data_IF_750497292839
#
_entry.id   IF_750497292839
#
_cell.length_a   1.000
_cell.length_b   1.000
_cell.length_c   1.000
_cell.angle_alpha   90.00
_cell.angle_beta   90.00
_cell.angle_gamma   90.00
#
_symmetry.space_group_name_H-M   'P 1'
#
loop_
_entity.id
_entity.type
_entity.pdbx_description
1 polymer ?
#
# COMPACT_ATOMS: atom_id res chain seq x y z
N UNK A 1 7.46 -14.02 2.26
CA UNK A 1 9.07 -13.54 1.78
C UNK A 1 9.37 -12.19 1.14
N UNK A 2 10.71 -11.26 1.23
CA UNK A 2 10.53 -10.67 0.12
C UNK A 2 10.76 -10.67 -1.36
N UNK A 3 9.93 -9.29 -1.53
CA UNK A 3 9.37 -9.10 -2.81
C UNK A 3 10.06 -8.08 -3.53
N UNK A 4 11.66 -8.51 -4.15
CA UNK A 4 12.46 -7.32 -4.74
C UNK A 4 13.02 -6.24 -3.13
N UNK A 5 12.12 -5.22 -3.05
CA UNK A 5 12.99 -4.51 -2.45
C UNK A 5 11.83 -4.32 -0.56
N UNK A 6 10.50 -4.64 -1.05
CA UNK A 6 9.62 -4.70 -0.26
C UNK A 6 9.93 -5.22 1.40
N UNK A 7 9.81 -4.55 2.13
CA UNK A 7 9.80 -4.41 3.44
C UNK A 7 9.13 -5.60 4.28
N UNK A 8 9.72 -6.54 5.28
CA UNK A 8 9.57 -7.96 5.57
C UNK A 8 8.95 -7.65 7.03
N UNK A 9 8.50 -8.48 7.59
CA UNK A 9 8.22 -8.41 9.06
C UNK A 9 9.43 -8.27 9.68
N UNK A 10 11.00 -8.80 9.21
CA UNK A 10 12.03 -8.59 9.99
C UNK A 10 12.45 -7.47 10.42
N UNK A 11 12.26 -6.67 8.45
CA UNK A 11 12.91 -5.45 8.46
C UNK A 11 11.94 -4.24 9.22
N UNK A 12 10.62 -4.78 9.70
CA UNK A 12 9.77 -3.71 10.42
C UNK A 12 9.89 -3.69 11.97
N UNK A 13 10.58 -4.78 12.25
CA UNK A 13 10.64 -5.16 14.16
C UNK A 13 11.73 -4.26 13.94
N UNK A 14 13.05 -4.75 13.11
CA UNK A 14 14.35 -4.36 13.04
C UNK A 14 14.51 -2.47 13.49
N UNK A 15 13.47 -1.68 12.61
CA UNK A 15 13.19 -0.20 12.91
C UNK A 15 12.10 -0.25 13.69
N UNK A 16 11.84 -0.92 14.67
CA UNK A 16 11.11 -0.73 16.04
C UNK A 16 9.50 -0.45 15.35
N UNK A 17 9.44 -1.20 14.52
CA UNK A 17 7.68 -0.11 14.16
C UNK A 17 6.39 -1.40 14.99
N UNK A 18 7.12 -2.19 15.45
CA UNK A 18 6.25 -3.16 16.60
C UNK A 18 6.17 -1.94 18.08
N UNK A 19 6.71 -1.27 18.32
CA UNK A 19 6.91 -0.11 19.49
C UNK A 19 6.59 1.09 18.94
N UNK A 20 5.45 1.31 18.39
CA UNK A 20 4.63 2.39 17.89
C UNK A 20 3.35 2.20 16.99
N UNK A 21 3.15 0.84 16.40
CA UNK A 21 2.24 0.79 16.03
C UNK A 21 1.33 -0.50 16.64
N UNK A 22 0.15 -0.61 16.95
CA UNK A 22 -0.64 -1.56 17.79
C UNK A 22 -0.37 -3.14 17.43
N UNK A 23 -0.36 -3.06 16.17
CA UNK A 23 -0.12 -4.29 15.41
C UNK A 23 0.74 -4.32 14.26
N UNK A 24 1.89 -5.06 14.02
CA UNK A 24 2.64 -5.11 12.65
C UNK A 24 2.51 -6.24 12.54
N UNK A 25 1.60 -6.83 11.01
CA UNK A 25 1.32 -7.61 10.27
C UNK A 25 1.78 -7.63 8.79
N UNK A 26 1.86 -8.95 8.08
CA UNK A 26 1.99 -9.15 6.68
C UNK A 26 0.87 -9.27 5.74
N UNK A 27 0.88 -9.08 4.76
CA UNK A 27 -0.46 -8.94 3.81
C UNK A 27 -0.50 -10.64 3.56
N UNK A 28 0.27 -11.09 3.83
CA UNK A 28 0.71 -12.76 3.70
C UNK A 28 0.14 -13.24 2.08
N UNK A 29 0.85 -12.16 1.30
CA UNK A 29 0.87 -13.05 -0.44
C UNK A 29 2.69 -12.13 -0.40
N UNK A 30 2.91 -13.03 -1.16
CA UNK A 30 4.28 -12.67 -2.35
C UNK A 30 4.03 -11.94 -3.24
N UNK A 31 2.54 -11.27 -3.52
CA UNK A 31 2.74 -10.04 -4.32
C UNK A 31 3.42 -8.90 -4.25
N UNK A 32 3.62 -7.88 -5.51
CA UNK A 32 3.52 -6.53 -5.13
C UNK A 32 2.35 -5.73 -5.06
N UNK A 33 2.43 -4.97 -4.12
CA UNK A 33 1.01 -4.09 -4.04
C UNK A 33 -0.34 -4.83 -3.54
N UNK A 34 -1.08 -3.77 -3.62
CA UNK A 34 -2.66 -4.90 -2.79
C UNK A 34 -3.61 -6.09 -3.50
N UNK A 35 -3.51 -7.24 -3.45
CA UNK A 35 -4.53 -8.53 -4.67
C UNK A 35 -5.60 -8.82 -3.56
N UNK A 36 -6.66 -8.16 -3.66
CA UNK A 36 -7.39 -8.95 -2.17
C UNK A 36 -7.31 -10.63 -2.19
N UNK A 37 -7.58 -10.98 -3.23
CA UNK A 37 -7.80 -12.47 -3.32
C UNK A 37 -6.30 -13.35 -3.07
N UNK A 38 -5.36 -12.93 -3.09
CA UNK A 38 -4.48 -13.74 -2.34
C UNK A 38 -3.80 -13.09 -1.32
N UNK A 39 -4.46 -11.82 -0.48
CA UNK A 39 -3.92 -12.03 0.91
C UNK A 39 -4.50 -12.49 1.60
N UNK A 40 -3.79 -12.84 3.36
CA UNK A 40 -4.23 -13.59 4.20
C UNK A 40 -5.76 -12.97 4.73
N UNK A 41 -6.12 -14.05 4.94
CA UNK A 41 -7.64 -13.65 5.58
C UNK A 41 -7.29 -12.75 7.10
N UNK A 42 -6.23 -12.68 8.31
CA UNK A 42 -5.83 -11.93 8.78
C UNK A 42 -5.74 -10.31 8.59
N UNK A 43 -5.45 -10.63 7.42
CA UNK A 43 -5.05 -9.17 6.59
C UNK A 43 -6.40 -8.44 6.00
N UNK A 44 -7.22 -9.29 5.86
CA UNK A 44 -8.35 -8.65 4.80
C UNK A 44 -9.31 -8.36 5.86
N UNK A 45 -9.03 -9.13 7.51
CA UNK A 45 -10.55 -8.69 8.36
C UNK A 45 -9.90 -7.14 9.27
N UNK A 46 -8.61 -6.84 9.17
CA UNK A 46 -7.95 -5.82 9.39
C UNK A 46 -8.00 -4.32 8.25
N UNK A 47 -8.01 -5.00 7.10
CA UNK A 47 -8.29 -3.96 6.10
C UNK A 47 -9.71 -3.24 5.80
N UNK A 48 -10.61 -4.91 6.01
CA UNK A 48 -11.77 -3.50 6.14
C UNK A 48 -12.44 -3.37 6.85
N UNK A 49 -11.87 -3.43 8.35
CA UNK A 49 -12.33 -2.66 9.53
C UNK A 49 -11.74 -1.98 9.72
N UNK A 50 -10.35 -1.00 8.87
CA UNK A 50 -9.45 0.11 9.06
C UNK A 50 -11.13 1.41 8.58
N UNK A 51 -10.87 3.05 9.14
CA UNK A 51 -11.80 3.79 8.76
C UNK A 51 -10.74 4.97 7.41
N UNK A 52 -9.35 4.34 7.46
CA UNK A 52 -8.35 5.36 6.96
C UNK A 52 -7.38 4.43 6.33
N UNK A 53 -6.91 4.15 5.34
CA UNK A 53 -5.83 3.39 4.49
C UNK A 53 -4.95 4.04 3.73
N UNK A 54 -3.52 4.36 4.36
CA UNK A 54 -2.00 4.82 4.04
C UNK A 54 -1.24 3.79 3.03
N UNK A 55 -1.57 4.12 1.59
CA UNK A 55 -1.11 2.95 0.72
C UNK A 55 0.33 3.76 0.00
N UNK A 56 1.45 3.07 0.33
CA UNK A 56 2.87 3.22 0.39
C UNK A 56 3.16 3.10 -0.87
N UNK A 57 3.81 3.44 -1.93
CA UNK A 57 4.73 3.17 -2.97
C UNK A 57 3.87 3.14 -4.15
N UNK A 58 4.95 3.34 -5.58
CA UNK A 58 4.05 3.00 -6.84
C UNK A 58 3.08 1.04 -7.09
N UNK A 59 3.63 0.12 -6.83
CA UNK A 59 2.75 -0.88 -6.44
C UNK A 59 1.22 -0.75 -5.79
N UNK A 60 1.57 -0.36 -4.67
CA UNK A 60 -0.35 -0.33 -3.84
C UNK A 60 -0.76 0.60 -4.61
N UNK A 61 -0.52 1.58 -5.01
CA UNK A 61 -0.81 2.57 -5.77
C UNK A 61 -1.86 2.19 -7.39
N UNK A 62 -0.80 1.67 -8.29
CA UNK A 62 -1.55 0.96 -9.33
C UNK A 62 -2.34 -0.07 -8.88
N UNK A 63 -2.36 -1.17 -7.57
CA UNK A 63 -3.05 -1.75 -7.48
C UNK A 63 -4.94 -1.64 -6.81
N UNK A 64 -4.52 -0.37 -6.07
CA UNK A 64 -5.89 -0.42 -5.28
C UNK A 64 -6.22 0.87 -6.29
N UNK A 65 -5.98 1.57 -7.57
CA UNK A 65 -6.62 2.46 -8.12
C UNK A 65 -7.88 1.85 -9.29
N UNK A 66 -7.17 0.12 -9.35
CA UNK A 66 -7.76 -0.70 -10.08
C UNK A 66 -9.45 -1.73 -9.26
N UNK A 67 -9.25 -1.49 -7.92
CA UNK A 67 -10.26 -2.27 -7.01
C UNK A 67 -10.75 -1.31 -6.44
N UNK A 68 -12.61 -2.06 -6.43
CA UNK A 68 -13.17 -0.82 -5.70
C UNK A 68 -13.23 -0.83 -4.13
N UNK A 69 -12.79 0.33 -3.77
CA UNK A 69 -12.65 1.06 -1.99
C UNK A 69 -13.62 1.19 -1.63
N UNK A 70 -13.32 0.41 0.11
CA UNK A 70 -14.15 0.48 0.78
C UNK A 70 -14.58 2.42 1.67
N UNK A 71 -13.52 2.25 2.12
CA UNK A 71 -12.83 3.62 2.78
C UNK A 71 -11.97 4.47 2.24
N UNK A 72 -11.99 5.59 2.61
CA UNK A 72 -10.76 6.54 2.43
C UNK A 72 -9.73 6.07 2.26
N UNK A 73 -8.55 6.11 0.85
CA UNK A 73 -7.27 5.70 0.78
C UNK A 73 -5.96 6.85 0.31
N UNK A 74 -5.57 7.00 1.41
CA UNK A 74 -4.33 7.86 1.13
C UNK A 74 -3.31 7.50 0.05
N UNK A 75 -2.90 7.79 -1.15
CA UNK A 75 -1.54 7.24 -1.27
C UNK A 75 -0.62 8.16 -1.36
N UNK A 76 0.70 7.37 -1.20
CA UNK A 76 2.04 8.00 -1.04
C UNK A 76 3.20 7.09 -1.99
N UNK A 77 3.07 8.42 -2.61
CA UNK A 77 4.37 7.46 -3.72
C UNK A 77 5.09 8.85 -4.28
N UNK A 78 6.05 8.23 -4.95
CA UNK A 78 7.22 9.13 -6.11
C UNK A 78 6.93 8.71 -7.28
N UNK A 79 6.97 9.13 -8.61
CA UNK A 79 6.51 8.55 -9.67
C UNK A 79 7.61 8.49 -10.29
N UNK A 80 8.22 7.29 -9.58
CA UNK A 80 9.85 6.80 -10.55
C UNK A 80 9.74 5.98 -12.15
N UNK A 81 8.07 6.13 -12.19
CA UNK A 81 7.26 5.64 -13.56
C UNK A 81 6.72 6.70 -14.65
N UNK A 82 6.85 6.71 -15.89
CA UNK A 82 6.60 7.73 -16.86
C UNK A 82 5.17 7.31 -16.89
N UNK A 83 4.47 6.58 -17.32
CA UNK A 83 3.11 5.90 -17.07
C UNK A 83 2.25 6.05 -15.56
N UNK A 84 3.01 5.54 -14.53
CA UNK A 84 2.89 6.36 -13.10
C UNK A 84 2.15 7.61 -13.35
N UNK A 85 3.61 9.13 -13.21
CA UNK A 85 3.41 10.02 -13.70
C UNK A 85 2.07 10.36 -14.28
N UNK A 86 2.06 10.01 -15.53
CA UNK A 86 0.75 10.55 -16.67
C UNK A 86 -0.53 9.83 -16.21
N UNK A 87 -0.88 8.89 -15.60
CA UNK A 87 -1.46 8.85 -14.74
C UNK A 87 -2.05 9.65 -13.56
N UNK A 88 -1.20 9.86 -12.87
CA UNK A 88 -1.61 10.80 -11.56
C UNK A 88 -1.43 12.90 -12.15
N UNK A 89 -1.07 12.63 -13.78
CA UNK A 89 -1.29 14.03 -14.18
C UNK A 89 0.05 14.93 -14.11
N UNK A 90 1.11 14.37 -13.89
CA UNK A 90 2.66 14.87 -13.48
C UNK A 90 3.97 14.31 -13.68
N UNK A 91 4.85 15.07 -13.59
CA UNK A 91 5.84 14.74 -14.38
C UNK A 91 6.32 13.21 -13.52
N UNK A 92 7.51 12.62 -14.20
CA UNK A 92 8.44 11.92 -13.53
C UNK A 92 9.13 12.49 -12.50
N UNK A 93 9.39 11.57 -11.16
CA UNK A 93 10.07 12.43 -10.00
C UNK A 93 9.19 12.77 -9.12
N UNK A 94 8.38 13.21 -9.13
CA UNK A 94 7.14 13.68 -8.17
C UNK A 94 6.93 13.05 -6.87
N UNK A 95 7.13 13.19 -5.86
CA UNK A 95 5.93 12.82 -5.02
C UNK A 95 4.53 13.49 -4.71
N UNK A 96 3.85 12.62 -4.46
CA UNK A 96 2.19 12.34 -4.40
C UNK A 96 1.72 11.88 -2.95
N UNK A 97 0.95 12.81 -2.35
CA UNK A 97 0.43 12.63 -1.30
C UNK A 97 -1.63 12.48 -2.35
N UNK A 98 -1.98 12.02 -2.65
CA UNK A 98 -3.29 12.12 -3.21
C UNK A 98 -4.27 11.24 -2.39
N UNK A 99 -5.72 11.52 -2.08
CA UNK A 99 -6.68 10.75 -1.21
C UNK A 99 -7.48 10.12 -2.06
N UNK A 100 -8.04 9.25 -1.98
CA UNK A 100 -8.86 8.37 -2.98
C UNK A 100 -10.28 8.08 -1.99
N UNK A 101 -11.35 8.43 -1.95
CA UNK A 101 -12.77 7.95 -1.99
C UNK A 101 -13.50 7.14 -2.67
N UNK A 102 -14.10 6.52 -0.89
CA UNK A 102 -15.16 5.56 -1.76
C UNK A 102 -16.00 6.10 -2.96
N UNK A 103 -16.31 5.48 -4.26
CA UNK A 103 -17.47 6.05 -5.01
C UNK A 103 -18.64 5.23 -4.86
#
# INVERSE_FOLDING_TARGET
EAVSNDATIEDALQVGLDKVADKVITTGSDMMGLIPSECSREFLEIYEAADLVIAKGMGNAETITEIKIKVPHLLLLRTKCSNVASYFGVERNKNIAKILYPR
#
